data_IF_656701488720
#
_entry.id   IF_656701488720
#
_cell.length_a   1.000
_cell.length_b   1.000
_cell.length_c   1.000
_cell.angle_alpha   90.00
_cell.angle_beta   90.00
_cell.angle_gamma   90.00
#
_symmetry.space_group_name_H-M   'P 1'
#
loop_
_entity.id
_entity.type
_entity.pdbx_description
1 polymer ?
#
# COMPACT_ATOMS: atom_id res chain seq x y z
N UNK A 1 6.46 -7.26 -21.08
CA UNK A 1 7.72 -6.82 -20.07
C UNK A 1 6.46 -5.89 -19.38
N UNK A 2 6.77 -6.87 -18.17
CA UNK A 2 5.91 -5.99 -16.87
C UNK A 2 6.50 -5.01 -15.90
N UNK A 3 6.09 -3.81 -15.70
CA UNK A 3 6.85 -2.98 -15.55
C UNK A 3 6.22 -2.81 -14.13
N UNK A 4 5.26 -3.73 -13.10
CA UNK A 4 4.74 -4.08 -12.36
C UNK A 4 3.65 -3.40 -11.71
N UNK A 5 2.96 -3.44 -10.96
CA UNK A 5 1.68 -2.73 -10.29
C UNK A 5 1.37 -1.81 -9.84
N UNK A 6 2.58 -0.81 -9.78
CA UNK A 6 2.13 0.73 -9.66
C UNK A 6 2.14 1.32 -10.64
N UNK A 7 3.15 1.37 -12.01
CA UNK A 7 3.46 1.22 -12.83
C UNK A 7 1.96 1.10 -13.98
N UNK A 8 1.19 0.02 -13.78
CA UNK A 8 -0.05 -0.28 -14.32
C UNK A 8 -1.32 0.77 -13.84
N UNK A 9 -1.29 0.71 -12.19
CA UNK A 9 -2.43 1.85 -11.97
C UNK A 9 -2.48 3.28 -12.42
N UNK A 10 -1.13 3.66 -12.50
CA UNK A 10 -0.37 4.95 -13.40
C UNK A 10 -0.90 5.23 -14.97
N UNK A 11 -0.82 4.08 -15.49
CA UNK A 11 -1.21 3.73 -16.42
C UNK A 11 -2.90 4.06 -16.55
N UNK A 12 -3.37 2.89 -16.06
CA UNK A 12 -4.64 2.73 -15.96
C UNK A 12 -5.28 4.01 -15.69
N UNK A 13 -5.25 5.05 -14.28
CA UNK A 13 -5.30 6.57 -14.04
C UNK A 13 -5.60 7.02 -15.57
N UNK A 14 -4.18 7.01 -16.25
CA UNK A 14 -3.98 7.82 -17.39
C UNK A 14 -5.20 7.75 -18.35
N UNK A 15 -5.32 6.58 -18.43
CA UNK A 15 -6.43 6.00 -19.87
C UNK A 15 -8.30 6.19 -19.00
N UNK A 16 -8.15 6.50 -17.93
CA UNK A 16 -9.40 6.84 -16.82
C UNK A 16 -9.51 8.36 -17.37
N UNK A 17 -8.85 8.87 -18.04
CA UNK A 17 -8.99 10.66 -18.35
C UNK A 17 -7.98 11.81 -17.33
N UNK A 18 -7.24 11.51 -16.95
CA UNK A 18 -6.40 11.86 -16.06
C UNK A 18 -5.33 12.02 -16.89
N UNK A 19 -5.71 13.85 -17.46
CA UNK A 19 -4.86 14.42 -17.97
C UNK A 19 -3.53 15.08 -17.33
N UNK A 20 -3.98 15.71 -16.19
CA UNK A 20 -2.87 16.40 -15.18
C UNK A 20 -1.82 15.53 -15.23
N UNK A 21 -2.33 13.90 -14.81
CA UNK A 21 -0.64 13.28 -14.64
C UNK A 21 -0.52 12.54 -15.90
N UNK A 22 -1.09 12.60 -17.05
CA UNK A 22 -0.44 12.37 -18.07
C UNK A 22 0.49 12.87 -18.40
N UNK A 23 0.17 14.41 -18.66
CA UNK A 23 1.38 15.64 -19.00
C UNK A 23 1.82 15.76 -17.87
N UNK A 24 1.87 14.98 -16.58
CA UNK A 24 2.76 15.27 -15.45
C UNK A 24 4.06 13.94 -16.12
N UNK A 25 3.57 13.06 -16.26
CA UNK A 25 4.41 11.81 -17.17
C UNK A 25 5.27 11.85 -18.27
N UNK A 26 4.84 12.76 -18.69
CA UNK A 26 5.13 12.91 -20.44
C UNK A 26 6.52 14.47 -20.09
N UNK A 27 5.99 14.75 -19.17
CA UNK A 27 7.10 16.27 -19.41
C UNK A 27 7.57 16.36 -17.99
N UNK A 28 7.69 15.94 -17.18
CA UNK A 28 8.17 15.81 -15.92
C UNK A 28 9.78 15.17 -16.08
N UNK A 29 10.80 16.23 -15.43
CA UNK A 29 12.23 15.82 -15.28
C UNK A 29 12.23 14.57 -14.45
N UNK A 30 13.30 13.66 -15.03
CA UNK A 30 13.72 12.04 -14.56
C UNK A 30 13.61 12.04 -13.10
N UNK A 31 13.91 12.79 -12.22
CA UNK A 31 13.93 13.42 -10.81
C UNK A 31 12.75 13.77 -10.54
N UNK A 32 11.71 14.34 -10.64
CA UNK A 32 10.23 14.95 -10.62
C UNK A 32 8.65 13.45 -11.11
N UNK A 33 9.19 12.45 -11.90
CA UNK A 33 8.39 11.36 -12.21
C UNK A 33 7.93 10.91 -10.50
N UNK A 34 8.63 10.90 -9.85
CA UNK A 34 8.20 9.81 -8.73
C UNK A 34 8.04 8.51 -8.94
N UNK A 35 8.55 8.13 -10.02
CA UNK A 35 8.12 6.39 -10.10
C UNK A 35 9.42 5.41 -10.07
N UNK A 36 10.84 6.22 -9.40
CA UNK A 36 11.74 4.78 -9.19
C UNK A 36 11.58 3.99 -7.78
N UNK A 37 11.79 3.16 -7.88
CA UNK A 37 11.94 1.96 -6.39
C UNK A 37 11.62 2.57 -5.39
N UNK A 38 12.83 3.39 -4.88
CA UNK A 38 12.73 4.15 -3.83
C UNK A 38 11.63 4.69 -3.28
N UNK A 39 11.03 5.80 -4.38
CA UNK A 39 9.91 6.77 -3.94
C UNK A 39 8.63 5.89 -3.75
N UNK A 40 8.70 4.99 -4.99
CA UNK A 40 7.45 3.77 -5.01
C UNK A 40 7.14 3.19 -3.01
N UNK A 41 8.77 2.37 -2.31
CA UNK A 41 8.61 2.16 -1.61
C UNK A 41 8.17 3.32 -0.45
N UNK A 42 8.66 4.45 -0.39
CA UNK A 42 8.10 5.45 0.29
C UNK A 42 6.22 5.68 0.45
N UNK A 43 5.73 5.58 -0.81
CA UNK A 43 4.30 5.75 -1.08
C UNK A 43 3.64 4.46 -0.06
N UNK A 44 4.37 3.57 -0.61
CA UNK A 44 3.53 2.14 0.06
C UNK A 44 3.51 2.57 1.78
N UNK A 45 5.29 2.91 2.22
CA UNK A 45 5.16 2.90 3.92
C UNK A 45 4.04 3.77 4.01
N UNK A 46 4.17 5.26 3.66
CA UNK A 46 3.62 6.16 4.20
C UNK A 46 1.94 5.81 4.10
N UNK A 47 1.06 5.53 2.52
CA UNK A 47 0.07 4.96 2.34
C UNK A 47 -0.34 3.77 3.38
N UNK A 48 0.83 3.05 3.66
CA UNK A 48 -0.16 1.61 5.02
C UNK A 48 -0.14 2.02 6.16
N UNK A 49 0.87 3.29 6.52
CA UNK A 49 1.05 4.00 7.93
C UNK A 49 -0.75 4.23 8.02
N UNK A 50 -0.75 5.49 7.15
CA UNK A 50 -1.97 6.30 7.22
C UNK A 50 -2.94 4.93 7.33
N UNK A 51 -3.31 4.13 6.65
CA UNK A 51 -4.55 2.81 6.30
C UNK A 51 -4.40 2.31 7.73
N UNK A 52 -3.61 1.37 8.29
CA UNK A 52 -3.57 1.26 9.65
C UNK A 52 -3.66 2.22 10.88
N UNK A 53 -3.22 3.03 10.17
CA UNK A 53 -3.98 4.00 11.56
C UNK A 53 -5.30 4.55 12.02
N UNK A 54 -6.13 4.78 10.46
CA UNK A 54 -7.39 4.89 10.29
C UNK A 54 -8.12 3.27 11.23
N UNK A 55 -7.60 2.08 10.56
CA UNK A 55 -8.39 0.72 11.34
C UNK A 55 -8.15 1.09 12.44
N UNK A 56 -7.28 1.48 12.99
CA UNK A 56 -6.65 1.00 14.70
C UNK A 56 -7.49 2.19 15.32
N UNK A 57 -7.44 3.49 15.04
CA UNK A 57 -9.03 4.11 15.51
C UNK A 57 -10.00 4.33 15.33
N UNK A 58 -10.72 3.18 14.56
CA UNK A 58 -11.99 2.74 14.24
C UNK A 58 -12.09 1.41 15.01
N UNK A 59 -11.10 0.48 15.28
CA UNK A 59 -11.19 -0.75 16.12
C UNK A 59 -11.28 -0.27 17.75
N UNK A 60 -10.92 1.07 17.77
CA UNK A 60 -10.66 1.14 19.67
C UNK A 60 -11.91 2.60 19.85
N UNK A 61 -12.58 3.30 19.02
CA UNK A 61 -14.15 3.54 18.73
C UNK A 61 -15.29 2.80 18.56
N UNK A 62 -14.67 1.55 18.26
CA UNK A 62 -15.47 0.18 18.45
C UNK A 62 -16.14 -0.13 19.90
N UNK A 63 -17.58 -0.41 20.38
CA UNK A 63 -17.64 -1.18 21.53
C UNK A 63 -17.13 -2.08 21.46
N UNK A 64 -16.80 -3.08 20.67
CA UNK A 64 -16.33 -4.19 20.48
C UNK A 64 -15.35 -4.71 20.02
N UNK A 65 -13.71 -5.00 19.65
CA UNK A 65 -12.28 -5.39 19.31
C UNK A 65 -12.25 -6.61 19.98
N UNK A 66 -11.50 -7.21 19.03
CA UNK A 66 -10.59 -8.52 19.55
C UNK A 66 -9.43 -8.65 18.59
N UNK A 67 -7.89 -8.80 19.42
CA UNK A 67 -6.99 -8.79 18.44
C UNK A 67 -6.40 -10.39 18.99
N UNK A 68 -6.24 -11.07 17.39
CA UNK A 68 -5.93 -12.12 17.40
C UNK A 68 -4.33 -12.64 16.67
N UNK A 69 -3.60 -13.10 17.49
CA UNK A 69 -2.34 -13.22 17.06
C UNK A 69 -2.07 -14.75 16.86
N UNK A 70 -1.56 -15.05 15.89
CA UNK A 70 -1.15 -16.68 15.31
C UNK A 70 0.37 -17.26 14.85
N UNK A 71 0.69 -17.92 15.48
CA UNK A 71 2.17 -18.55 15.01
C UNK A 71 1.62 -19.74 14.35
N UNK A 72 2.57 -20.12 13.35
CA UNK A 72 2.56 -21.34 12.50
C UNK A 72 4.29 -21.49 11.69
N UNK A 73 4.53 -22.42 11.80
CA UNK A 73 6.01 -22.83 11.77
C UNK A 73 5.80 -23.44 10.16
N UNK A 74 6.31 -22.93 9.17
CA UNK A 74 6.53 -23.76 7.55
C UNK A 74 7.06 -24.78 7.72
N UNK A 75 7.14 -25.17 6.47
CA UNK A 75 7.66 -26.61 6.40
C UNK A 75 9.02 -26.09 6.20
N UNK A 76 9.95 -25.20 5.77
CA UNK A 76 10.80 -24.39 6.03
C UNK A 76 11.80 -24.04 7.17
N UNK A 77 10.70 -24.76 8.71
CA UNK A 77 11.06 -24.20 9.72
C UNK A 77 11.32 -23.03 10.28
N UNK A 78 10.45 -21.89 9.20
CA UNK A 78 10.64 -20.54 9.50
C UNK A 78 9.45 -20.26 10.37
N UNK A 79 9.41 -19.46 11.79
CA UNK A 79 7.96 -19.13 12.43
C UNK A 79 7.15 -17.84 11.46
N UNK A 80 5.84 -18.02 10.80
CA UNK A 80 5.45 -17.12 10.55
C UNK A 80 4.51 -16.49 11.98
N UNK A 81 4.57 -15.62 11.81
CA UNK A 81 3.60 -14.47 13.18
C UNK A 81 2.77 -13.64 12.54
N UNK A 82 1.51 -14.20 12.64
CA UNK A 82 0.15 -13.10 11.67
C UNK A 82 -0.55 -12.33 13.28
N UNK A 83 -0.57 -11.01 12.76
CA UNK A 83 -1.96 -10.30 13.48
C UNK A 83 -3.09 -9.92 12.61
N UNK A 84 -3.97 -9.81 13.48
CA UNK A 84 -5.53 -9.46 13.24
C UNK A 84 -5.96 -8.81 13.85
N UNK A 85 -6.69 -7.86 13.55
CA UNK A 85 -8.02 -6.98 14.48
C UNK A 85 -9.35 -7.22 14.06
N UNK A 86 -10.03 -7.72 14.31
CA UNK A 86 -11.82 -8.04 14.41
C UNK A 86 -12.26 -6.91 15.16
N UNK A 87 -13.14 -5.97 14.84
CA UNK A 87 -14.39 -4.96 15.27
C UNK A 87 -15.29 -4.95 15.13
N UNK A 88 -16.71 -4.51 15.59
CA UNK A 88 -17.94 -4.65 15.18
C UNK A 88 -18.41 -2.92 15.58
#
# INVERSE_FOLDING_TARGET
HNDGNFRALLRFRVQSGDEVLKEHLLNSAHNAMYTSPDIQNEFIQLIGAEIISQIVKRAIKSRFFTVLANETTDISRIEQFSLCIRYI
#
